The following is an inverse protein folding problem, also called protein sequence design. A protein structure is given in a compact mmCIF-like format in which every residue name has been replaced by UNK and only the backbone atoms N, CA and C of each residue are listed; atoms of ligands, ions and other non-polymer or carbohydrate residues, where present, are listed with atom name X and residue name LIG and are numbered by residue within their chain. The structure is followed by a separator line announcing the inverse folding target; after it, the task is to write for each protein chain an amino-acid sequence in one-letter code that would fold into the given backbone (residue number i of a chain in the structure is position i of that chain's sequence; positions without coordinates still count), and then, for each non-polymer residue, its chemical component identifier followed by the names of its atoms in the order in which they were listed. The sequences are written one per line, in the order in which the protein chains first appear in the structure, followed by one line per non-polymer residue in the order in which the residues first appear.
data_IF_971263744685
#
_entry.id   IF_971263744685
#
_cell.length_a   1.000
_cell.length_b   1.000
_cell.length_c   1.000
_cell.angle_alpha   90.00
_cell.angle_beta   90.00
_cell.angle_gamma   90.00
#
_symmetry.space_group_name_H-M   'P 1'
#
loop_
_entity.id
_entity.type
_entity.pdbx_description
1 polymer ?
#
# COMPACT_ATOMS: atom_id res chain seq x y z
N UNK A 1 -11.74 -43.06 3.56
CA UNK A 1 -11.49 -41.91 2.67
C UNK A 1 -11.42 -41.01 4.05
N UNK A 2 -10.47 -40.36 4.91
CA UNK A 2 -10.13 -39.42 5.66
C UNK A 2 -10.50 -38.08 4.89
N UNK A 3 -10.99 -37.56 5.00
CA UNK A 3 -11.21 -36.41 4.28
C UNK A 3 -10.68 -35.27 5.67
N UNK A 4 -9.03 -35.27 5.44
CA UNK A 4 -8.66 -34.41 6.66
C UNK A 4 -9.00 -32.42 6.31
N UNK A 5 -9.53 -32.37 7.03
CA UNK A 5 -10.21 -30.91 6.38
C UNK A 5 -8.93 -30.14 7.39
N UNK A 6 -8.27 -29.37 6.85
CA UNK A 6 -6.73 -28.82 6.27
C UNK A 6 -7.68 -27.28 7.24
N UNK A 7 -7.61 -27.59 8.57
CA UNK A 7 -7.71 -26.51 9.44
C UNK A 7 -6.62 -25.26 9.33
N UNK A 8 -6.91 -24.79 8.86
CA UNK A 8 -5.75 -23.66 8.84
C UNK A 8 -5.87 -22.62 10.03
N UNK A 9 -4.83 -22.99 11.07
CA UNK A 9 -5.21 -22.24 12.48
C UNK A 9 -4.46 -20.26 12.37
N UNK A 10 -5.24 -19.77 12.54
CA UNK A 10 -5.42 -18.28 12.55
C UNK A 10 -4.85 -18.04 14.15
N UNK A 11 -3.98 -16.78 14.04
CA UNK A 11 -3.27 -17.01 15.07
C UNK A 11 -3.50 -15.31 15.98
N UNK A 12 -3.60 -14.61 16.46
CA UNK A 12 -3.73 -13.18 16.44
C UNK A 12 -2.88 -12.68 17.03
N UNK A 13 -1.63 -12.13 16.32
CA UNK A 13 -0.64 -11.59 16.91
C UNK A 13 -0.37 -10.70 15.92
N UNK A 14 -1.08 -9.27 16.52
CA UNK A 14 -0.83 -8.18 15.83
C UNK A 14 0.67 -7.26 15.64
N UNK A 15 1.39 -6.96 14.84
CA UNK A 15 2.89 -6.28 15.00
C UNK A 15 2.33 -5.07 15.17
N UNK A 16 3.38 -4.66 15.67
CA UNK A 16 3.61 -2.79 16.17
C UNK A 16 3.99 -1.90 15.17
N UNK A 17 4.18 -2.50 14.27
CA UNK A 17 5.00 -1.63 13.01
C UNK A 17 3.84 -0.87 12.36
N UNK A 18 2.25 -0.96 12.38
CA UNK A 18 1.54 0.29 12.67
C UNK A 18 1.43 0.35 10.39
N UNK A 19 0.94 -1.24 10.20
CA UNK A 19 0.52 -1.53 8.61
C UNK A 19 -0.14 -0.95 8.14
N UNK A 20 -0.33 -0.25 7.14
CA UNK A 20 -1.23 0.32 6.34
C UNK A 20 -1.65 0.14 5.13
N UNK A 21 -2.28 0.06 4.43
CA UNK A 21 -2.42 -0.02 2.72
C UNK A 21 -2.95 0.90 2.29
N UNK A 22 -1.55 0.87 1.17
CA UNK A 22 -1.86 2.18 0.24
C UNK A 22 -2.36 2.08 -1.09
N UNK A 23 -3.11 1.88 -1.86
CA UNK A 23 -3.95 2.12 -2.79
C UNK A 23 -2.88 2.67 -4.28
N UNK A 24 -2.52 1.51 -4.60
CA UNK A 24 -0.62 2.10 -6.27
C UNK A 24 -2.14 2.14 -7.06
N UNK A 25 -2.22 3.49 -8.04
CA UNK A 25 -2.41 3.28 -9.57
C UNK A 25 -1.74 2.27 -9.99
N UNK A 26 -2.20 2.42 -11.44
CA UNK A 26 -1.22 0.48 -11.86
C UNK A 26 -0.10 1.78 -12.61
N UNK A 27 0.05 2.64 -12.76
CA UNK A 27 1.37 3.84 -13.54
C UNK A 27 2.54 3.07 -12.54
N UNK A 28 2.14 3.99 -11.18
CA UNK A 28 3.14 3.37 -9.95
C UNK A 28 3.30 1.61 -9.68
N UNK A 29 2.55 0.93 -9.47
CA UNK A 29 2.75 0.06 -9.38
C UNK A 29 3.49 -0.67 -10.49
N UNK A 30 3.45 -0.28 -11.85
CA UNK A 30 4.44 -0.83 -12.88
C UNK A 30 6.15 -0.29 -12.64
N UNK A 31 5.79 1.05 -12.30
CA UNK A 31 7.35 2.01 -12.02
C UNK A 31 8.16 1.50 -10.47
N UNK A 32 7.28 0.86 -9.43
CA UNK A 32 7.69 0.16 -8.63
C UNK A 32 8.34 -1.53 -8.85
N UNK A 33 7.57 -1.98 -9.97
CA UNK A 33 7.81 -3.15 -10.31
C UNK A 33 8.66 -3.07 -11.40
N UNK A 34 9.02 -1.95 -12.02
CA UNK A 34 10.24 -1.90 -13.07
C UNK A 34 11.75 -1.95 -12.42
N UNK A 35 12.71 -2.38 -13.49
CA UNK A 35 14.24 -2.50 -12.87
C UNK A 35 14.59 -1.02 -12.38
N UNK A 36 14.04 -0.28 -13.15
CA UNK A 36 14.53 1.29 -12.43
C UNK A 36 13.58 1.82 -11.67
N UNK A 37 13.11 0.81 -9.85
CA UNK A 37 12.23 1.13 -9.28
C UNK A 37 12.80 2.69 -8.54
N UNK A 38 12.48 3.74 -8.90
CA UNK A 38 12.45 4.68 -8.33
C UNK A 38 12.63 5.22 -6.59
N UNK A 39 13.20 6.34 -6.06
CA UNK A 39 12.77 6.72 -4.95
C UNK A 39 11.68 7.49 -4.92
N UNK A 40 10.95 6.54 -4.05
CA UNK A 40 9.07 7.32 -3.89
C UNK A 40 9.10 8.56 -2.63
N UNK A 41 9.57 9.51 -3.02
CA UNK A 41 9.53 10.62 -1.40
C UNK A 41 7.98 10.69 -1.32
N UNK A 42 7.34 11.04 -0.14
CA UNK A 42 6.59 10.83 0.77
C UNK A 42 7.09 12.19 1.11
N UNK A 43 6.15 13.33 1.01
CA UNK A 43 6.42 14.47 1.65
C UNK A 43 5.06 14.89 2.43
N UNK A 44 5.02 15.07 3.57
CA UNK A 44 3.74 15.49 4.53
C UNK A 44 4.52 17.04 4.91
N UNK A 45 3.03 17.68 4.29
CA UNK A 45 3.11 19.00 4.26
C UNK A 45 2.01 19.45 5.49
N UNK A 46 1.74 20.56 6.10
CA UNK A 46 1.40 20.90 7.23
C UNK A 46 -0.52 20.00 7.69
N UNK A 47 -0.80 19.73 6.44
CA UNK A 47 -2.12 19.77 6.23
C UNK A 47 -2.83 18.27 5.34
N UNK A 48 -1.63 17.57 4.67
CA UNK A 48 -1.65 17.06 3.19
C UNK A 48 -0.15 16.14 3.21
N UNK A 49 -0.15 14.67 2.92
CA UNK A 49 0.75 14.39 2.85
C UNK A 49 0.79 13.97 1.17
N UNK A 50 1.30 14.34 0.70
CA UNK A 50 2.19 14.08 -0.50
C UNK A 50 2.84 13.18 -1.14
N UNK A 51 2.94 11.59 -1.85
CA UNK A 51 3.63 10.99 -2.61
C UNK A 51 4.17 11.71 -4.10
N UNK A 52 5.65 11.87 -3.78
CA UNK A 52 6.25 12.02 -4.72
C UNK A 52 6.94 11.37 -6.38
N UNK A 53 6.89 11.34 -7.25
CA UNK A 53 7.75 10.32 -8.42
C UNK A 53 8.19 11.08 -9.33
N UNK A 54 8.95 10.31 -9.90
CA UNK A 54 10.29 11.42 -10.65
C UNK A 54 8.99 12.03 -11.45
N UNK A 55 7.87 11.58 -12.29
CA UNK A 55 6.80 12.22 -13.24
C UNK A 55 6.10 12.29 -12.98
N UNK A 56 5.35 12.09 -11.47
CA UNK A 56 4.19 12.78 -11.32
C UNK A 56 4.01 12.89 -9.63
N UNK A 57 3.15 13.59 -9.12
CA UNK A 57 3.05 13.85 -7.77
C UNK A 57 1.47 13.57 -7.27
N UNK A 58 1.13 12.79 -6.06
CA UNK A 58 0.12 12.23 -5.80
C UNK A 58 -0.24 13.16 -4.58
N UNK A 59 -1.78 13.12 -4.51
CA UNK A 59 -2.63 13.48 -2.93
C UNK A 59 -2.41 11.92 -2.19
N UNK A 60 -2.19 11.91 -1.12
CA UNK A 60 -2.49 11.00 -0.07
C UNK A 60 -4.18 11.17 0.35
N UNK A 61 -4.92 10.53 0.03
CA UNK A 61 -6.44 10.82 1.06
C UNK A 61 -6.70 9.60 1.54
N UNK A 62 -6.96 9.97 2.92
CA UNK A 62 -7.47 8.85 3.89
C UNK A 62 -8.69 8.25 3.43
N UNK A 63 -9.14 6.82 3.44
CA UNK A 63 -10.79 6.09 3.31
C UNK A 63 -10.57 5.36 3.93
N UNK A 64 -11.82 6.13 5.21
CA UNK A 64 -12.45 4.58 5.87
C UNK A 64 -12.95 3.12 5.28
N UNK A 65 -12.42 2.00 5.36
CA UNK A 65 -13.50 1.26 5.23
C UNK A 65 -14.57 1.01 6.24
N UNK A 66 -15.94 0.69 5.82
CA UNK A 66 -16.47 -0.06 6.65
C UNK A 66 -16.56 -1.44 7.25
N UNK A 67 -15.91 -2.01 6.38
CA UNK A 67 -15.22 -2.93 6.40
C UNK A 67 -14.02 -3.66 7.15
N UNK A 68 -13.56 -4.07 8.24
CA UNK A 68 -12.24 -4.56 8.38
C UNK A 68 -11.66 -5.44 7.70
N UNK A 69 -10.31 -5.08 7.48
CA UNK A 69 -9.39 -6.14 7.00
C UNK A 69 -8.15 -6.26 7.45
N UNK A 70 -7.89 -7.63 7.63
CA UNK A 70 -7.16 -8.41 8.40
C UNK A 70 -5.51 -8.50 7.45
N UNK A 71 -4.43 -7.74 7.63
CA UNK A 71 -3.22 -8.15 6.74
C UNK A 71 -2.79 -9.63 7.97
N UNK A 72 -2.35 -10.90 6.79
CA UNK A 72 -2.00 -12.04 7.21
C UNK A 72 -0.46 -12.52 6.87
N UNK A 73 0.01 -13.06 7.80
CA UNK A 73 1.64 -13.57 7.79
C UNK A 73 1.70 -14.63 7.31
N UNK A 74 2.53 -15.33 6.84
CA UNK A 74 2.54 -16.72 7.42
C UNK A 74 3.08 -16.89 8.91
N UNK A 75 3.03 -17.67 9.66
CA UNK A 75 3.41 -17.85 10.91
C UNK A 75 4.55 -18.48 11.01
N UNK A 76 5.61 -17.74 11.73
CA UNK A 76 7.33 -18.31 11.22
C UNK A 76 7.33 -18.89 12.62
N UNK A 77 6.50 -19.39 13.93
CA UNK A 77 6.58 -19.35 15.03
C UNK A 77 7.19 -21.17 14.70
N UNK A 78 8.45 -21.41 15.61
CA UNK A 78 9.22 -22.99 15.70
C UNK A 78 7.80 -23.71 15.78
N UNK A 79 7.69 -24.54 15.15
CA UNK A 79 6.87 -25.71 14.96
C UNK A 79 5.56 -25.19 14.85
N UNK A 80 4.94 -24.19 13.95
CA UNK A 80 3.81 -23.97 13.15
C UNK A 80 4.00 -24.51 12.07
N UNK A 81 2.37 -25.25 11.26
CA UNK A 81 3.08 -25.62 9.69
C UNK A 81 2.69 -24.22 9.61
N UNK A 82 3.77 -24.57 7.93
CA UNK A 82 3.66 -23.57 6.91
C UNK A 82 2.66 -23.09 6.45
N UNK A 83 1.47 -23.75 6.87
CA UNK A 83 0.02 -23.26 6.36
C UNK A 83 -0.86 -22.21 7.41
N UNK A 84 -0.03 -21.97 8.54
CA UNK A 84 -0.56 -21.27 9.91
C UNK A 84 -0.33 -19.93 9.39
N UNK A 85 -1.06 -19.12 9.80
CA UNK A 85 -1.55 -17.50 9.14
C UNK A 85 -1.34 -16.89 10.72
N UNK A 86 -1.00 -15.85 10.53
CA UNK A 86 -1.16 -14.72 11.89
C UNK A 86 -1.34 -13.88 11.48
N UNK A 87 -2.57 -13.14 12.07
CA UNK A 87 -3.27 -11.97 12.18
C UNK A 87 -2.41 -10.52 12.72
N UNK A 88 -1.87 -10.10 11.66
CA UNK A 88 -0.44 -9.12 12.05
C UNK A 88 -1.16 -7.50 12.10
N UNK A 89 -2.06 -7.42 11.53
CA UNK A 89 -2.71 -6.15 11.34
C UNK A 89 -4.58 -6.21 11.22
N UNK A 90 -4.88 -5.53 11.84
CA UNK A 90 -6.54 -4.98 11.52
C UNK A 90 -6.52 -3.78 10.89
N UNK A 91 -6.96 -3.63 9.74
CA UNK A 91 -7.22 -2.18 8.53
C UNK A 91 -8.91 -1.59 8.77
N UNK A 92 -8.80 -0.55 8.99
CA UNK A 92 -9.62 -0.17 9.09
C UNK A 92 -10.06 1.08 7.90
N UNK A 93 -9.28 1.54 7.41
CA UNK A 93 -8.75 2.77 6.69
C UNK A 93 -7.73 1.99 5.22
N UNK A 94 -7.81 2.58 4.25
CA UNK A 94 -6.95 2.41 2.97
C UNK A 94 -6.12 3.97 2.68
N UNK A 95 -5.42 3.99 2.06
CA UNK A 95 -5.11 5.68 1.76
C UNK A 95 -4.96 5.50 -0.17
N UNK A 96 -5.56 6.29 -0.27
CA UNK A 96 -5.75 6.02 -1.78
C UNK A 96 -4.42 7.53 -2.31
N UNK A 97 -4.48 7.04 -3.52
CA UNK A 97 -3.49 8.00 -4.41
C UNK A 97 -4.11 8.79 -5.50
N UNK A 98 -4.65 10.27 -5.21
CA UNK A 98 -5.18 11.32 -6.05
C UNK A 98 -3.89 12.13 -7.34
N UNK A 99 -3.82 11.71 -8.56
CA UNK A 99 -2.89 11.87 -8.76
C UNK A 99 -2.77 13.80 -9.54
N UNK A 100 -1.83 14.90 -8.79
CA UNK A 100 -1.80 16.01 -9.08
C UNK A 100 -1.60 16.22 -10.37
N UNK A 101 -2.63 17.06 -11.20
CA UNK A 101 -2.15 17.38 -12.48
C UNK A 101 -0.69 18.26 -12.06
N UNK A 102 0.46 17.93 -12.50
CA UNK A 102 1.37 18.86 -12.70
C UNK A 102 0.82 19.58 -14.25
N UNK A 103 0.39 20.69 -14.36
CA UNK A 103 -0.02 21.53 -14.93
C UNK A 103 1.40 21.30 -15.85
N UNK A 104 1.60 21.19 -17.79
CA UNK A 104 2.56 21.31 -18.35
C UNK A 104 2.42 22.28 -18.32
N UNK A 105 3.95 23.25 -18.09
CA UNK A 105 4.27 24.15 -18.50
C UNK A 105 4.59 23.84 -20.08
N UNK A 106 3.43 24.76 -20.37
CA UNK A 106 3.30 24.74 -22.27
C UNK A 106 3.99 26.18 -22.20
N UNK A 107 5.78 25.71 -22.23
CA UNK A 107 6.40 27.05 -22.61
C UNK A 107 6.69 26.20 -24.21
N UNK A 108 6.10 27.12 -24.93
CA UNK A 108 6.27 27.16 -26.43
C UNK A 108 5.58 28.20 -27.29
N UNK A 109 5.13 29.78 -27.47
CA UNK A 109 4.71 29.84 -28.59
C UNK A 109 5.04 31.82 -28.68
N UNK A 110 5.80 32.45 -28.05
CA UNK A 110 6.21 33.75 -28.67
C UNK A 110 6.77 33.41 -29.69
N UNK A 111 5.26 33.91 -30.58
CA UNK A 111 6.13 34.17 -32.22
C UNK A 111 5.64 35.55 -32.54
N UNK A 112 6.91 36.82 -33.10
CA UNK A 112 6.58 37.65 -33.60
C UNK A 112 5.02 38.25 -34.32
#
# INVERSE_FOLDING_TARGET
MSGQSRDINLIHHPHEAGYRLLELPPDLANLLESDTAPVLTLESSDTSAVLRTPDKSYYLKQKNTSNALFLLSPSTVSGSSPQDLAIISTIHETVELEAIPEFPLADHGIKH
#
